data_IF_160960967838
#
_entry.id   IF_160960967838
#
_cell.length_a   1.000
_cell.length_b   1.000
_cell.length_c   1.000
_cell.angle_alpha   90.00
_cell.angle_beta   90.00
_cell.angle_gamma   90.00
#
_symmetry.space_group_name_H-M   'P 1'
#
loop_
_entity.id
_entity.type
_entity.pdbx_description
1 polymer ?
#
# COMPACT_ATOMS: atom_id res chain seq x y z
N UNK A 1 -20.07 -9.89 4.27
CA UNK A 1 -18.77 -10.53 4.91
C UNK A 1 -18.02 -9.51 5.19
N UNK A 2 -17.82 -8.60 4.44
CA UNK A 2 -16.96 -7.55 4.53
C UNK A 2 -17.11 -6.31 6.14
N UNK A 3 -18.41 -6.45 6.32
CA UNK A 3 -18.80 -5.84 7.15
C UNK A 3 -18.61 -6.53 8.49
N UNK A 4 -18.59 -8.16 8.29
CA UNK A 4 -18.37 -8.95 9.68
C UNK A 4 -16.80 -9.19 9.86
N UNK A 5 -16.02 -8.84 8.62
CA UNK A 5 -14.87 -8.59 8.96
C UNK A 5 -14.24 -7.34 9.65
N UNK A 6 -14.95 -6.78 9.44
CA UNK A 6 -14.32 -4.88 10.31
C UNK A 6 -14.96 -5.28 11.45
N UNK A 7 -16.09 -5.48 11.76
CA UNK A 7 -16.39 -5.69 13.14
C UNK A 7 -15.64 -7.17 14.00
N UNK A 8 -15.08 -8.01 13.39
CA UNK A 8 -14.14 -9.36 13.71
C UNK A 8 -12.98 -8.11 14.51
N UNK A 9 -12.54 -7.14 13.77
CA UNK A 9 -11.25 -6.67 13.75
C UNK A 9 -11.47 -5.41 14.65
N UNK A 10 -12.81 -5.00 15.26
CA UNK A 10 -12.77 -4.14 16.00
C UNK A 10 -13.04 -2.78 15.45
N UNK A 11 -13.64 -2.55 14.11
CA UNK A 11 -14.09 -1.48 13.40
C UNK A 11 -15.45 -1.29 13.19
N UNK A 12 -15.88 -0.28 12.91
CA UNK A 12 -17.77 -0.43 12.81
C UNK A 12 -17.62 0.27 11.02
N UNK A 13 -18.34 -0.50 10.58
CA UNK A 13 -18.47 -0.62 9.46
C UNK A 13 -20.12 0.17 9.05
N UNK A 14 -19.78 1.05 8.18
CA UNK A 14 -21.14 2.08 7.45
C UNK A 14 -21.31 1.88 6.19
N UNK A 15 -21.90 0.82 5.53
CA UNK A 15 -22.17 1.00 3.69
C UNK A 15 -23.72 1.42 3.62
N UNK A 16 -23.15 2.82 2.31
CA UNK A 16 -24.35 3.80 1.75
C UNK A 16 -24.07 3.30 0.45
N UNK A 17 -25.00 3.92 -0.22
CA UNK A 17 -25.17 3.75 -1.75
C UNK A 17 -26.42 4.84 -1.83
N UNK A 18 -26.41 5.46 -0.61
CA UNK A 18 -27.66 6.81 -1.23
C UNK A 18 -26.97 8.30 -1.23
N UNK A 19 -27.01 8.83 -2.00
CA UNK A 19 -25.90 9.95 -1.79
C UNK A 19 -26.39 11.25 -0.95
N UNK A 20 -27.74 11.37 -0.62
CA UNK A 20 -28.21 12.09 0.78
C UNK A 20 -27.34 12.04 1.99
N UNK A 21 -27.60 10.03 2.63
CA UNK A 21 -27.19 10.10 3.36
C UNK A 21 -25.44 10.39 3.07
N UNK A 22 -24.58 9.84 2.39
CA UNK A 22 -23.30 10.51 2.06
C UNK A 22 -22.84 11.39 2.79
N UNK A 23 -23.46 12.51 2.74
CA UNK A 23 -23.04 14.36 3.19
C UNK A 23 -23.24 13.90 4.92
N UNK A 24 -24.06 13.05 5.55
CA UNK A 24 -24.44 13.23 7.25
C UNK A 24 -23.12 11.85 7.69
N UNK A 25 -23.04 10.73 6.94
CA UNK A 25 -21.91 9.83 7.16
C UNK A 25 -20.56 10.36 6.83
N UNK A 26 -20.10 10.67 5.76
CA UNK A 26 -18.83 10.74 5.79
C UNK A 26 -17.74 11.77 6.63
N UNK A 27 -18.36 12.78 7.17
CA UNK A 27 -17.93 13.82 8.59
C UNK A 27 -17.79 12.69 9.50
N UNK A 28 -18.03 11.69 9.70
CA UNK A 28 -17.59 10.55 10.81
C UNK A 28 -16.60 9.53 10.59
N UNK A 29 -16.98 9.34 9.08
CA UNK A 29 -15.76 7.99 8.71
C UNK A 29 -14.33 8.74 8.91
N UNK A 30 -13.69 7.79 9.54
CA UNK A 30 -12.24 7.53 9.68
C UNK A 30 -11.00 7.38 7.95
N UNK A 31 -12.24 6.63 7.25
CA UNK A 31 -11.68 6.50 6.51
C UNK A 31 -12.63 6.17 5.10
N UNK A 32 -12.81 5.91 3.69
CA UNK A 32 -13.71 5.90 2.73
C UNK A 32 -12.69 4.76 2.06
N UNK A 33 -13.66 4.04 1.78
CA UNK A 33 -13.43 2.56 1.00
C UNK A 33 -14.55 2.84 -0.30
N UNK A 34 -13.28 2.74 -1.51
CA UNK A 34 -14.18 3.06 -2.59
C UNK A 34 -13.70 1.73 -3.29
N UNK A 35 -15.02 0.40 -3.71
CA UNK A 35 -15.08 -0.86 -4.31
C UNK A 35 -15.51 -0.85 -5.41
N UNK A 36 -14.68 -0.60 -6.65
CA UNK A 36 -15.33 -0.74 -7.81
C UNK A 36 -16.13 -2.14 -8.51
N UNK A 37 -16.45 -2.96 -8.08
CA UNK A 37 -16.86 -4.46 -8.01
C UNK A 37 -18.11 -4.66 -8.92
N UNK A 38 -18.86 -3.96 -8.89
CA UNK A 38 -19.89 -3.89 -9.54
C UNK A 38 -20.38 -2.24 -9.67
N UNK A 39 -19.65 -1.79 -10.67
CA UNK A 39 -20.13 -0.81 -11.03
C UNK A 39 -20.44 -0.21 -11.94
N UNK A 40 -21.57 0.64 -11.59
CA UNK A 40 -22.39 1.33 -12.44
C UNK A 40 -22.52 2.74 -13.28
N UNK A 41 -22.60 3.55 -14.61
CA UNK A 41 -23.03 4.62 -14.27
C UNK A 41 -23.28 5.77 -13.36
N UNK A 42 -24.38 5.19 -12.35
CA UNK A 42 -25.29 5.95 -11.51
C UNK A 42 -23.97 5.63 -10.38
N UNK A 43 -23.59 4.74 -9.78
CA UNK A 43 -22.43 4.69 -8.55
C UNK A 43 -21.06 5.18 -9.41
N UNK A 44 -20.62 5.61 -10.68
CA UNK A 44 -19.68 6.03 -10.82
C UNK A 44 -19.95 7.76 -10.19
N UNK A 45 -20.93 8.26 -10.62
CA UNK A 45 -21.52 9.92 -10.47
C UNK A 45 -21.81 9.70 -8.62
N UNK A 46 -21.56 8.91 -7.98
CA UNK A 46 -21.90 8.54 -6.73
C UNK A 46 -20.29 8.31 -5.97
N UNK A 47 -19.14 7.61 -6.80
CA UNK A 47 -18.06 7.54 -6.14
C UNK A 47 -17.39 9.36 -6.17
N UNK A 48 -17.99 9.23 -7.56
CA UNK A 48 -16.91 10.87 -7.72
C UNK A 48 -17.50 11.92 -6.69
N UNK A 49 -18.68 12.09 -6.16
CA UNK A 49 -19.32 12.85 -5.33
C UNK A 49 -18.72 12.45 -3.43
N UNK A 50 -18.56 10.83 -3.33
CA UNK A 50 -17.76 10.82 -2.12
C UNK A 50 -16.45 10.86 -1.96
N UNK A 51 -15.50 11.28 -3.11
CA UNK A 51 -14.48 11.41 -3.06
C UNK A 51 -14.52 12.94 -2.89
N UNK A 52 -15.52 13.63 -3.50
CA UNK A 52 -14.98 15.21 -3.12
C UNK A 52 -15.45 15.48 -1.86
N UNK A 53 -16.43 14.83 -1.41
CA UNK A 53 -16.52 15.03 0.31
C UNK A 53 -15.84 14.31 1.27
N UNK A 54 -15.08 13.16 0.83
CA UNK A 54 -13.82 12.93 1.38
C UNK A 54 -12.65 13.63 1.63
N UNK A 55 -12.36 14.36 0.29
CA UNK A 55 -11.85 15.05 0.12
C UNK A 55 -11.57 16.34 0.58
N UNK A 56 -12.76 16.93 0.82
CA UNK A 56 -13.12 18.03 1.77
C UNK A 56 -13.12 18.40 3.38
N UNK A 57 -13.36 16.95 3.82
CA UNK A 57 -13.09 16.61 5.27
C UNK A 57 -12.03 16.15 5.46
N UNK A 58 -10.76 16.05 5.01
CA UNK A 58 -9.92 15.30 5.07
C UNK A 58 -9.50 13.97 5.38
N UNK A 59 -10.65 13.07 4.87
CA UNK A 59 -10.77 11.93 5.24
C UNK A 59 -10.08 11.04 3.88
N UNK A 60 -8.86 10.03 4.25
CA UNK A 60 -8.28 8.84 3.72
C UNK A 60 -9.50 8.29 2.66
N UNK A 61 -9.16 8.14 1.94
CA UNK A 61 -9.90 7.41 0.58
C UNK A 61 -8.67 6.36 -0.39
N UNK A 62 -9.31 5.32 0.60
CA UNK A 62 -8.55 3.44 -0.25
C UNK A 62 -9.84 2.94 -1.50
N UNK A 63 -8.59 2.94 -2.86
CA UNK A 63 -9.37 2.83 -3.60
C UNK A 63 -9.29 0.84 -3.83
N UNK A 64 -9.98 0.41 -4.22
CA UNK A 64 -9.89 -1.08 -4.92
C UNK A 64 -10.57 -0.73 -6.28
N UNK A 65 -10.02 -1.43 -7.43
CA UNK A 65 -10.26 -1.68 -8.40
C UNK A 65 -10.83 -2.75 -9.14
N UNK A 66 -11.40 -3.13 -8.36
CA UNK A 66 -11.91 -4.64 -8.52
C UNK A 66 -12.75 -5.14 -10.31
N UNK A 67 -11.46 -5.90 -10.86
CA UNK A 67 -11.71 -6.11 -12.39
C UNK A 67 -11.12 -4.77 -13.30
N UNK A 68 -10.93 -4.10 -12.78
CA UNK A 68 -10.10 -3.04 -13.78
C UNK A 68 -9.58 -3.46 -14.77
N UNK A 69 -8.68 -4.82 -15.10
CA UNK A 69 -7.89 -5.42 -15.94
C UNK A 69 -8.54 -6.34 -16.84
N UNK A 70 -10.20 -6.39 -16.63
CA UNK A 70 -10.89 -7.25 -17.53
C UNK A 70 -11.69 -6.52 -17.84
N UNK A 71 -11.74 -4.75 -17.91
CA UNK A 71 -12.67 -4.19 -18.66
C UNK A 71 -12.33 -2.67 -18.98
N UNK A 72 -12.32 -1.91 -20.39
CA UNK A 72 -11.86 -0.49 -20.25
C UNK A 72 -13.07 0.00 -19.67
N UNK A 73 -13.92 0.02 -19.34
CA UNK A 73 -15.05 1.10 -18.56
C UNK A 73 -14.79 0.91 -17.19
N UNK A 74 -14.28 -0.08 -16.75
CA UNK A 74 -13.37 -0.38 -15.30
C UNK A 74 -12.73 0.55 -15.63
N UNK A 75 -11.45 0.03 -15.91
CA UNK A 75 -10.21 0.67 -15.96
C UNK A 75 -10.40 2.36 -16.40
N UNK A 76 -11.31 2.61 -17.27
CA UNK A 76 -11.38 4.22 -17.27
C UNK A 76 -12.11 5.04 -16.13
N UNK A 77 -13.08 4.19 -15.32
CA UNK A 77 -13.18 5.20 -14.09
C UNK A 77 -12.91 4.78 -13.16
N UNK A 78 -11.69 3.68 -12.91
CA UNK A 78 -10.00 3.81 -12.08
C UNK A 78 -9.10 4.72 -12.30
N UNK A 79 -9.28 5.37 -13.58
CA UNK A 79 -8.16 6.14 -13.94
C UNK A 79 -9.02 7.11 -13.66
N UNK A 80 -10.00 7.92 -14.03
CA UNK A 80 -10.49 9.00 -13.44
C UNK A 80 -10.69 9.54 -11.77
N UNK A 81 -10.62 8.65 -11.08
CA UNK A 81 -11.15 8.30 -9.99
C UNK A 81 -9.45 8.45 -9.43
N UNK A 82 -8.02 8.21 -9.56
CA UNK A 82 -6.60 8.66 -9.73
C UNK A 82 -6.38 9.95 -10.08
N UNK A 83 -6.77 10.86 -11.16
CA UNK A 83 -6.97 12.16 -11.67
C UNK A 83 -7.44 13.11 -10.44
N UNK A 84 -8.13 12.60 -9.60
CA UNK A 84 -8.88 13.46 -8.33
C UNK A 84 -7.71 13.75 -7.90
N UNK A 85 -6.22 13.06 -7.69
CA UNK A 85 -5.54 13.41 -6.49
C UNK A 85 -5.73 13.88 -5.24
N UNK A 86 -6.68 12.21 -4.63
CA UNK A 86 -7.38 12.44 -3.84
C UNK A 86 -7.21 10.91 -2.63
N UNK A 87 -7.01 10.06 -3.78
CA UNK A 87 -6.47 8.58 -3.61
C UNK A 87 -5.63 8.40 -2.22
N UNK A 88 -5.70 7.74 -0.89
CA UNK A 88 -4.59 7.93 -0.28
C UNK A 88 -3.49 6.55 -0.07
N UNK A 89 -4.70 5.53 -0.90
CA UNK A 89 -4.23 3.76 -0.90
C UNK A 89 -5.00 3.77 -2.02
N UNK A 90 -3.73 2.76 -3.02
CA UNK A 90 -4.37 1.82 -4.02
C UNK A 90 -4.55 0.71 -3.68
N UNK A 91 -5.24 -0.09 -3.64
CA UNK A 91 -5.22 -1.72 -3.20
C UNK A 91 -5.84 -2.21 -4.42
N UNK A 92 -5.28 -3.41 -5.04
CA UNK A 92 -5.62 -4.17 -6.43
C UNK A 92 -5.10 -5.54 -6.45
N UNK A 93 -5.12 -6.52 -7.12
CA UNK A 93 -4.77 -8.00 -7.62
C UNK A 93 -3.21 -7.32 -8.02
N UNK A 94 -2.75 -8.19 -8.55
CA UNK A 94 -0.97 -7.66 -9.88
C UNK A 94 -1.60 -7.44 -11.33
N UNK A 95 -2.73 -8.22 -11.55
CA UNK A 95 -3.11 -7.83 -12.87
C UNK A 95 -3.74 -6.26 -13.01
N UNK A 96 -4.38 -6.04 -11.91
CA UNK A 96 -4.91 -4.70 -11.80
C UNK A 96 -4.29 -3.34 -11.81
N UNK A 97 -3.43 -3.84 -10.83
CA UNK A 97 -2.06 -2.82 -10.65
C UNK A 97 -1.58 -2.75 -11.77
N UNK A 98 -0.90 -3.52 -12.46
CA UNK A 98 -0.25 -3.64 -13.48
C UNK A 98 -1.26 -3.40 -14.69
N UNK A 99 -2.42 -3.57 -14.60
CA UNK A 99 -3.54 -2.67 -16.44
C UNK A 99 -3.19 -0.78 -15.73
N UNK A 100 -3.69 -0.53 -14.61
CA UNK A 100 -3.58 0.95 -14.40
C UNK A 100 -2.16 1.65 -14.46
N UNK A 101 -0.83 0.71 -14.10
CA UNK A 101 0.71 1.54 -14.70
C UNK A 101 1.07 1.22 -15.78
N UNK A 102 0.13 0.46 -16.92
CA UNK A 102 0.14 0.40 -18.38
C UNK A 102 -0.49 1.44 -19.22
N UNK A 103 -1.75 1.48 -18.59
CA UNK A 103 -2.58 2.50 -19.34
C UNK A 103 -2.03 3.92 -18.78
N UNK A 104 -1.55 4.42 -17.39
CA UNK A 104 -1.10 5.81 -17.36
C UNK A 104 0.65 6.01 -18.22
N UNK A 105 0.54 4.94 -18.69
CA UNK A 105 2.47 4.47 -19.31
C UNK A 105 2.43 4.61 -21.02
N UNK A 106 1.03 4.04 -21.85
CA UNK A 106 0.85 4.33 -22.84
C UNK A 106 -0.05 5.32 -23.11
N UNK A 107 0.59 6.05 -24.46
CA UNK A 107 0.17 7.30 -24.97
C UNK A 107 -0.57 6.73 -26.26
N UNK A 108 -1.73 5.34 -26.01
CA UNK A 108 -2.10 4.34 -27.30
C UNK A 108 -3.13 4.12 -26.44
N UNK A 109 -4.59 4.11 -27.14
CA UNK A 109 -5.18 3.30 -27.09
C UNK A 109 -6.08 2.40 -26.36
N UNK A 110 -6.81 2.30 -25.35
CA UNK A 110 -6.85 1.14 -24.66
C UNK A 110 -7.44 -0.30 -25.67
N UNK A 111 -6.56 -1.08 -26.01
CA UNK A 111 -7.12 -1.61 -27.01
C UNK A 111 -7.98 -2.93 -26.48
N UNK A 112 -8.92 -3.30 -27.09
CA UNK A 112 -9.68 -4.50 -26.52
C UNK A 112 -9.66 -5.49 -26.63
N UNK A 113 -8.12 -6.27 -26.68
CA UNK A 113 -7.59 -7.49 -26.39
C UNK A 113 -7.07 -7.95 -25.22
N UNK A 114 -7.66 -7.23 -23.85
CA UNK A 114 -7.14 -7.53 -22.32
C UNK A 114 -8.23 -8.63 -22.40
N UNK A 115 -7.87 -9.92 -22.89
CA UNK A 115 -8.15 -10.89 -22.21
C UNK A 115 -7.47 -11.89 -20.97
N UNK A 116 -8.28 -10.77 -19.68
CA UNK A 116 -7.90 -12.24 -18.58
C UNK A 116 -8.80 -12.59 -18.28
N UNK A 117 -8.52 -14.05 -17.68
CA UNK A 117 -9.28 -15.21 -17.53
C UNK A 117 -9.90 -14.58 -15.95
N UNK A 118 -11.15 -13.96 -15.52
CA UNK A 118 -11.41 -13.97 -14.39
C UNK A 118 -11.18 -12.78 -13.44
N UNK A 119 -11.68 -12.44 -12.21
CA UNK A 119 -11.71 -11.63 -11.50
C UNK A 119 -10.29 -11.38 -10.55
N UNK A 120 -9.64 -13.15 -10.66
CA UNK A 120 -8.47 -13.34 -10.36
C UNK A 120 -7.32 -12.99 -10.79
N UNK A 121 -6.97 -12.72 -10.85
CA UNK A 121 -5.57 -12.20 -11.79
C UNK A 121 -4.08 -12.85 -11.77
N UNK A 122 -3.40 -13.41 -12.95
CA UNK A 122 -2.07 -14.29 -13.18
C UNK A 122 -1.34 -13.69 -11.95
N UNK A 123 -0.23 -13.72 -11.93
CA UNK A 123 0.70 -13.64 -11.49
C UNK A 123 1.92 -12.99 -12.54
N UNK A 124 1.95 -11.59 -11.89
CA UNK A 124 2.90 -10.77 -13.07
C UNK A 124 4.25 -10.47 -12.53
N UNK A 125 4.87 -11.21 -13.55
CA UNK A 125 6.67 -10.99 -13.49
C UNK A 125 6.92 -9.42 -12.90
N UNK A 126 7.66 -9.10 -12.29
CA UNK A 126 7.92 -7.59 -11.76
C UNK A 126 7.27 -7.10 -11.08
N UNK A 127 6.02 -7.66 -9.90
CA UNK A 127 5.29 -7.06 -9.32
C UNK A 127 5.77 -5.89 -8.90
N UNK A 128 7.02 -6.29 -7.54
CA UNK A 128 7.32 -4.88 -7.09
C UNK A 128 7.58 -4.28 -7.71
N UNK A 129 8.43 -3.99 -8.66
CA UNK A 129 8.82 -3.24 -9.15
C UNK A 129 7.63 -1.83 -10.20
N UNK A 130 6.74 -2.95 -10.72
CA UNK A 130 5.52 -2.24 -11.40
C UNK A 130 4.90 -1.50 -10.08
N UNK A 131 4.59 -1.96 -8.90
CA UNK A 131 4.22 -1.55 -7.56
C UNK A 131 4.43 -0.48 -7.06
N UNK A 132 6.05 -0.10 -7.07
CA UNK A 132 7.28 0.55 -6.58
C UNK A 132 6.42 1.93 -8.02
N UNK A 133 6.96 1.54 -8.94
CA UNK A 133 6.81 2.63 -10.17
C UNK A 133 5.51 3.56 -9.64
N UNK A 134 4.40 2.66 -10.25
CA UNK A 134 3.03 3.17 -9.60
C UNK A 134 2.58 4.16 -8.71
N UNK A 135 3.26 3.63 -7.38
CA UNK A 135 3.19 4.03 -6.20
C UNK A 135 3.83 5.71 -6.32
N UNK A 136 5.04 5.60 -6.92
CA UNK A 136 5.35 7.28 -7.13
C UNK A 136 4.81 7.70 -8.70
N UNK A 137 4.35 7.60 -9.54
CA UNK A 137 3.28 8.08 -10.46
C UNK A 137 2.46 8.75 -10.15
N UNK A 138 1.65 7.83 -9.18
CA UNK A 138 0.42 8.34 -8.33
C UNK A 138 0.67 9.16 -7.25
N UNK A 139 1.45 8.92 -6.73
CA UNK A 139 2.38 9.69 -5.45
C UNK A 139 1.12 9.69 -4.56
N UNK A 140 1.01 8.24 -4.17
CA UNK A 140 0.54 7.00 -3.06
C UNK A 140 0.79 5.88 -2.47
N UNK A 141 0.55 5.07 -1.58
CA UNK A 141 0.98 3.98 -1.63
C UNK A 141 0.29 3.01 -2.51
N UNK A 142 0.93 2.20 -2.62
CA UNK A 142 0.11 0.88 -3.21
C UNK A 142 0.32 -0.58 -3.15
N UNK A 143 -0.51 -1.04 -2.84
CA UNK A 143 -0.79 -2.68 -2.47
C UNK A 143 -1.08 -3.60 -3.80
N UNK A 144 -0.28 -4.42 -4.19
CA UNK A 144 -0.53 -5.13 -5.17
C UNK A 144 -0.54 -6.99 -4.66
N UNK A 145 -1.95 -7.26 -4.63
CA UNK A 145 -1.99 -8.47 -3.90
C UNK A 145 -1.94 -10.01 -4.80
N UNK A 146 -1.26 -11.06 -4.60
CA UNK A 146 -1.47 -12.63 -5.01
C UNK A 146 -0.29 -13.67 -4.90
N UNK A 147 0.28 -14.27 -5.11
CA UNK A 147 0.79 -14.97 -4.42
C UNK A 147 2.02 -14.97 -3.38
N UNK A 148 2.85 -14.03 -3.45
CA UNK A 148 2.94 -13.05 -2.85
C UNK A 148 2.57 -11.16 -3.10
N UNK A 149 2.23 -10.75 -1.93
CA UNK A 149 1.84 -9.26 -1.75
C UNK A 149 3.01 -8.20 -1.91
N UNK A 150 2.84 -7.69 -2.38
CA UNK A 150 3.44 -6.41 -2.63
C UNK A 150 3.35 -4.93 -1.96
N UNK A 151 3.53 -4.30 -1.05
CA UNK A 151 3.77 -2.93 -0.59
C UNK A 151 4.62 -1.84 -1.17
N UNK A 152 4.30 -0.68 -1.85
CA UNK A 152 5.47 0.50 -1.66
C UNK A 152 4.28 1.90 -1.69
N UNK A 153 5.44 2.34 -0.89
CA UNK A 153 4.82 3.89 -0.39
C UNK A 153 5.61 5.05 -1.73
N UNK A 154 5.88 4.10 -2.48
CA UNK A 154 7.03 5.20 -3.32
C UNK A 154 8.41 5.25 -2.88
N UNK A 155 8.90 5.29 -1.84
CA UNK A 155 10.16 4.75 -1.43
C UNK A 155 11.24 3.90 -1.02
N UNK A 156 10.62 3.01 -0.31
CA UNK A 156 10.29 1.77 -0.26
C UNK A 156 9.62 0.81 -0.47
N UNK A 157 9.81 -1.15 -1.06
CA UNK A 157 9.15 -1.91 -1.30
C UNK A 157 9.09 -3.11 -0.15
N UNK A 158 8.31 -3.70 -0.05
CA UNK A 158 7.89 -4.62 0.82
C UNK A 158 7.55 -6.09 0.10
N UNK A 159 8.07 -6.91 0.59
CA UNK A 159 7.44 -7.94 0.06
C UNK A 159 6.60 -9.01 1.69
N UNK A 160 5.37 -9.57 1.71
CA UNK A 160 4.77 -9.75 2.58
C UNK A 160 4.34 -11.38 2.02
N UNK A 161 4.73 -12.20 1.84
CA UNK A 161 4.40 -13.73 1.86
C UNK A 161 3.73 -14.55 2.63
N UNK A 162 2.62 -13.86 2.87
CA UNK A 162 1.52 -14.44 4.10
C UNK A 162 0.21 -14.52 3.06
N UNK A 163 -0.51 -15.59 3.65
CA UNK A 163 -1.98 -15.76 3.03
C UNK A 163 -2.15 -17.61 2.46
N UNK A 164 -2.75 -17.88 2.17
CA UNK A 164 -3.32 -19.26 1.76
C UNK A 164 -3.92 -19.48 0.45
N UNK A 165 -3.47 -19.74 -0.44
CA UNK A 165 -4.46 -20.08 -1.67
C UNK A 165 -6.28 -20.75 -1.55
N UNK A 166 -6.66 -20.92 -0.53
CA UNK A 166 -8.25 -20.96 -0.34
C UNK A 166 -8.96 -19.66 -0.17
N UNK A 167 -8.12 -18.52 0.19
CA UNK A 167 -8.74 -17.20 0.19
C UNK A 167 -9.14 -16.87 -0.88
N UNK A 168 -8.77 -17.31 -1.76
CA UNK A 168 -9.58 -16.97 -3.50
C UNK A 168 -10.88 -17.70 -3.99
N UNK A 169 -10.87 -18.75 -3.02
CA UNK A 169 -11.87 -19.61 -3.18
C UNK A 169 -13.23 -18.89 -2.38
N UNK A 170 -13.00 -17.67 -1.71
CA UNK A 170 -14.21 -17.42 -0.92
C UNK A 170 -14.27 -15.79 -0.76
N UNK A 171 -15.32 -15.86 -2.07
CA UNK A 171 -15.91 -14.56 -2.48
C UNK A 171 -15.81 -13.27 -1.71
N UNK A 172 -15.18 -12.27 -1.51
CA UNK A 172 -15.33 -11.20 -0.84
C UNK A 172 -14.21 -10.58 0.21
N UNK A 173 -13.12 -12.01 0.24
CA UNK A 173 -11.81 -11.93 1.00
C UNK A 173 -10.85 -10.82 0.58
N UNK A 174 -11.03 -10.39 -0.65
CA UNK A 174 -10.32 -9.24 -1.72
C UNK A 174 -10.74 -8.29 -1.02
N UNK A 175 -12.13 -7.55 -1.02
CA UNK A 175 -12.62 -6.49 -0.55
C UNK A 175 -12.95 -6.67 0.54
N UNK A 176 -12.99 -7.70 1.16
CA UNK A 176 -12.66 -7.21 3.16
C UNK A 176 -11.15 -6.96 3.12
N UNK A 177 -10.12 -7.32 2.51
CA UNK A 177 -8.77 -6.66 2.65
C UNK A 177 -8.91 -5.30 2.70
N UNK A 178 -9.46 -4.57 1.22
CA UNK A 178 -9.74 -3.50 1.17
C UNK A 178 -10.10 -2.43 2.14
N UNK A 179 -11.61 -3.15 2.66
CA UNK A 179 -11.93 -2.42 3.62
C UNK A 179 -10.74 -2.58 5.09
N UNK A 180 -10.13 -3.73 5.51
CA UNK A 180 -9.12 -3.99 6.66
C UNK A 180 -7.93 -2.64 6.36
N UNK A 181 -7.89 -2.65 5.40
CA UNK A 181 -6.58 -1.39 4.91
C UNK A 181 -6.87 -0.30 5.44
N UNK A 182 -8.38 0.02 4.87
CA UNK A 182 -8.62 1.55 5.14
C UNK A 182 -8.82 1.71 6.59
N UNK A 183 -9.02 0.54 7.63
CA UNK A 183 -9.33 0.28 9.24
C UNK A 183 -8.24 0.62 9.52
N UNK A 184 -7.01 0.30 9.33
CA UNK A 184 -5.58 0.42 9.24
C UNK A 184 -4.58 1.58 9.09
N UNK A 185 -5.17 2.01 7.73
CA UNK A 185 -5.10 3.48 7.42
C UNK A 185 -5.52 4.64 7.87
N UNK A 186 -6.56 4.55 8.55
CA UNK A 186 -7.05 5.63 9.23
C UNK A 186 -5.93 5.79 10.36
N UNK A 187 -5.85 4.61 11.11
CA UNK A 187 -4.90 4.91 12.53
C UNK A 187 -3.51 4.82 12.17
N UNK A 188 -3.18 4.99 10.94
CA UNK A 188 -1.50 5.18 10.70
C UNK A 188 -0.90 6.53 11.21
N UNK A 189 -0.32 6.44 12.22
CA UNK A 189 0.15 7.95 12.62
C UNK A 189 1.97 7.66 12.62
N UNK A 190 2.54 8.60 11.93
CA UNK A 190 3.98 8.00 11.85
C UNK A 190 5.00 8.85 12.79
N UNK A 191 4.48 9.94 13.94
CA UNK A 191 4.88 10.04 15.04
C UNK A 191 5.01 8.84 16.06
N UNK A 192 3.92 8.41 15.87
CA UNK A 192 3.66 6.77 17.25
C UNK A 192 4.50 5.69 16.74
N UNK A 193 4.44 5.38 15.47
CA UNK A 193 5.19 4.13 15.09
C UNK A 193 6.69 3.71 14.22
N UNK A 194 6.70 5.18 14.57
CA UNK A 194 8.30 5.67 14.01
C UNK A 194 8.58 4.62 12.82
N UNK A 195 7.59 4.15 12.07
CA UNK A 195 7.88 3.33 10.40
C UNK A 195 6.79 4.10 9.43
N UNK A 196 7.50 3.48 7.99
CA UNK A 196 6.96 4.36 7.01
C UNK A 196 5.38 3.98 7.32
N UNK A 197 4.52 4.40 5.85
CA UNK A 197 3.41 4.51 5.73
C UNK A 197 3.25 2.53 5.02
N UNK A 198 4.81 2.65 4.09
CA UNK A 198 4.51 1.17 3.61
C UNK A 198 4.65 0.25 4.33
N UNK A 199 5.56 0.22 5.45
CA UNK A 199 6.05 -0.90 6.82
C UNK A 199 4.52 -0.91 7.23
N UNK A 200 3.83 0.00 7.92
CA UNK A 200 2.62 -0.25 8.40
C UNK A 200 1.61 -1.40 7.77
N UNK A 201 1.55 -0.51 6.21
CA UNK A 201 0.25 -1.20 5.54
C UNK A 201 1.19 -2.95 5.33
N UNK A 202 2.50 -2.92 5.25
CA UNK A 202 2.82 -4.52 5.17
C UNK A 202 2.22 -5.23 6.71
N UNK A 203 2.62 -4.27 7.53
CA UNK A 203 2.19 -5.40 8.78
C UNK A 203 0.55 -5.69 8.95
N UNK A 204 -0.22 -5.01 8.32
CA UNK A 204 -1.64 -4.92 8.16
C UNK A 204 -2.01 -6.33 7.03
N UNK A 205 -1.19 -6.53 6.19
CA UNK A 205 -1.27 -7.32 5.11
C UNK A 205 -1.11 -8.75 5.68
N UNK A 206 0.36 -8.63 6.86
CA UNK A 206 0.51 -10.00 7.28
C UNK A 206 -0.21 -10.18 8.66
N UNK A 207 -0.88 -9.23 8.73
CA UNK A 207 -1.98 -9.26 10.19
C UNK A 207 -2.90 -10.39 9.40
N UNK A 208 -3.33 -10.13 8.06
CA UNK A 208 -4.48 -10.47 7.23
C UNK A 208 -4.37 -11.63 6.78
N UNK A 209 -2.99 -11.90 6.17
CA UNK A 209 -2.29 -13.16 5.51
C UNK A 209 -2.90 -14.75 6.73
N UNK A 210 -1.85 -14.02 8.05
CA UNK A 210 -1.51 -15.08 9.14
C UNK A 210 -3.27 -15.57 9.63
N UNK A 211 -3.98 -14.74 9.81
CA UNK A 211 -5.59 -15.00 10.06
C UNK A 211 -5.92 -15.91 9.24
N UNK A 212 -5.58 -15.38 7.73
CA UNK A 212 -6.00 -16.52 6.72
C UNK A 212 -4.88 -18.22 6.78
N UNK A 213 -4.05 -17.86 7.20
CA UNK A 213 -3.21 -19.12 7.59
C UNK A 213 -3.50 -19.97 8.86
N UNK A 214 -3.89 -19.14 9.76
CA UNK A 214 -4.71 -20.14 11.02
C UNK A 214 -5.86 -20.23 11.02
N UNK A 215 -6.60 -19.86 10.01
CA UNK A 215 -8.41 -20.21 9.86
C UNK A 215 -7.99 -21.69 9.18
N UNK A 216 -6.91 -21.60 7.74
CA UNK A 216 -6.66 -23.32 7.44
C UNK A 216 -6.06 -24.12 8.15
N UNK A 217 -5.53 -23.66 9.36
CA UNK A 217 -4.72 -24.61 10.36
C UNK A 217 -6.40 -25.25 11.55
N UNK A 218 -6.97 -24.15 11.32
CA UNK A 218 -8.35 -24.75 12.28
C UNK A 218 -10.02 -25.61 11.44
N UNK A 219 -9.41 -24.90 9.86
CA UNK A 219 -11.21 -25.35 9.24
C UNK A 219 -10.40 -26.69 8.30
N UNK A 220 -8.98 -26.47 7.95
CA UNK A 220 -9.12 -27.23 6.86
C UNK A 220 -9.10 -26.28 5.62
N UNK A 221 -8.86 -27.39 4.27
CA UNK A 221 -8.97 -26.55 3.33
C UNK A 221 -10.15 -26.52 2.52
N UNK A 222 -11.50 -26.00 3.25
CA UNK A 222 -13.20 -26.18 2.76
C UNK A 222 -13.33 -24.84 2.88
N UNK A 223 -13.86 -24.28 1.65
CA UNK A 223 -14.31 -23.14 1.65
C UNK A 223 -15.37 -22.33 2.64
N UNK A 224 -16.22 -23.12 3.37
CA UNK A 224 -17.18 -22.82 3.42
C UNK A 224 -17.02 -23.20 5.61
N UNK A 225 -15.97 -23.69 5.86
CA UNK A 225 -15.68 -24.05 7.30
C UNK A 225 -14.53 -22.57 7.31
N UNK A 226 -14.21 -22.54 6.05
CA UNK A 226 -12.68 -21.53 6.05
C UNK A 226 -12.99 -19.69 6.74
N UNK A 227 -14.36 -19.46 5.63
CA UNK A 227 -15.09 -18.40 5.91
C UNK A 227 -15.57 -18.02 6.90
N UNK A 228 -16.52 -19.08 7.83
CA UNK A 228 -16.14 -18.74 9.29
C UNK A 228 -14.78 -19.07 9.81
N UNK A 229 -13.79 -19.72 9.82
CA UNK A 229 -12.75 -19.87 10.82
C UNK A 229 -12.00 -18.49 10.52
N UNK A 230 -11.97 -18.01 9.58
CA UNK A 230 -11.17 -16.58 9.16
C UNK A 230 -11.79 -15.49 9.91
N UNK A 231 -13.05 -15.20 10.10
CA UNK A 231 -13.23 -14.23 10.92
C UNK A 231 -13.58 -14.26 12.12
N UNK A 232 -13.36 -16.12 12.70
CA UNK A 232 -12.39 -15.93 14.07
C UNK A 232 -11.34 -15.70 14.29
N UNK A 233 -10.48 -16.33 13.47
CA UNK A 233 -9.11 -15.90 13.52
C UNK A 233 -8.70 -14.51 13.29
N UNK A 234 -9.63 -13.19 12.58
CA UNK A 234 -9.80 -11.84 12.56
C UNK A 234 -9.74 -11.11 14.09
N UNK A 235 -10.53 -11.94 14.48
CA UNK A 235 -11.36 -11.74 15.83
C UNK A 235 -10.33 -12.07 17.31
N UNK A 236 -9.97 -13.32 16.98
CA UNK A 236 -8.80 -13.68 18.02
C UNK A 236 -7.24 -13.65 17.44
N UNK A 237 -6.60 -12.72 17.01
CA UNK A 237 -5.51 -12.46 16.70
C UNK A 237 -4.72 -11.67 18.11
N UNK A 238 -3.77 -12.11 18.18
CA UNK A 238 -2.45 -12.38 18.76
C UNK A 238 -1.67 -11.35 18.63
N UNK A 239 -1.16 -10.41 18.57
CA UNK A 239 -0.05 -8.73 18.24
C UNK A 239 1.36 -10.39 18.67
N UNK A 240 1.52 -11.05 19.64
CA UNK A 240 2.37 -11.83 19.38
C UNK A 240 2.78 -12.67 18.82
N UNK A 241 1.34 -13.28 17.83
CA UNK A 241 2.05 -14.01 16.52
C UNK A 241 2.18 -13.60 15.36
N UNK A 242 1.75 -12.17 14.99
CA UNK A 242 2.74 -11.46 13.92
C UNK A 242 4.20 -11.01 14.09
N UNK A 243 4.70 -10.83 16.01
CA UNK A 243 5.60 -10.49 16.21
C UNK A 243 6.74 -11.85 15.57
N UNK A 244 6.38 -12.76 16.25
CA UNK A 244 6.87 -14.43 15.91
C UNK A 244 6.90 -14.89 14.30
N UNK A 245 5.72 -14.69 13.76
CA UNK A 245 5.48 -15.87 12.55
C UNK A 245 5.50 -14.97 11.51
N UNK A 246 6.28 -13.68 11.85
CA UNK A 246 5.80 -12.30 10.52
C UNK A 246 7.58 -12.49 9.71
N UNK A 247 7.13 -12.44 8.30
CA UNK A 247 8.02 -12.89 7.15
C UNK A 247 7.98 -11.92 5.91
N UNK A 248 7.88 -10.49 6.76
CA UNK A 248 7.69 -9.61 5.63
C UNK A 248 9.16 -9.00 5.44
N UNK A 249 9.43 -8.92 4.10
CA UNK A 249 10.75 -8.54 4.02
C UNK A 249 10.90 -7.60 2.70
N UNK A 250 11.97 -6.51 3.35
CA UNK A 250 12.01 -5.06 2.60
C UNK A 250 12.96 -5.84 0.75
N UNK A 251 12.42 -5.01 -0.04
CA UNK A 251 12.69 -5.28 -1.36
C UNK A 251 13.79 -4.16 -1.76
N UNK A 252 14.46 -4.36 -2.83
CA UNK A 252 15.37 -3.20 -3.44
C UNK A 252 15.05 -3.46 -4.83
N UNK A 253 14.34 -2.44 -5.51
CA UNK A 253 14.28 -2.75 -6.81
C UNK A 253 15.02 -1.79 -8.14
N UNK A 254 15.21 -1.96 -8.80
CA UNK A 254 16.13 -1.71 -9.67
C UNK A 254 16.60 -0.42 -9.92
N UNK A 255 15.02 0.41 -10.16
CA UNK A 255 15.41 2.02 -10.17
C UNK A 255 15.50 2.62 -8.92
N UNK A 256 15.64 1.96 -8.20
CA UNK A 256 16.06 2.84 -6.51
C UNK A 256 17.52 2.92 -6.67
N UNK A 257 18.52 2.35 -6.94
CA UNK A 257 19.36 2.15 -7.30
C UNK A 257 20.11 2.85 -8.73
N UNK A 258 19.07 3.65 -9.39
CA UNK A 258 19.24 4.56 -10.67
C UNK A 258 20.67 5.55 -10.52
N UNK A 259 20.86 6.00 -9.25
CA UNK A 259 21.67 7.22 -9.01
C UNK A 259 22.26 6.94 -7.63
N UNK A 260 23.14 6.03 -7.02
CA UNK A 260 23.85 5.73 -5.95
C UNK A 260 24.41 6.67 -5.67
N UNK A 261 24.13 7.60 -4.59
CA UNK A 261 25.29 8.20 -3.64
C UNK A 261 25.49 7.98 -2.25
N UNK A 262 27.15 7.99 -2.22
CA UNK A 262 27.63 7.10 -1.35
C UNK A 262 28.55 8.15 -0.35
N UNK A 263 28.42 9.00 1.01
CA UNK A 263 29.46 9.85 1.54
C UNK A 263 29.25 9.51 3.17
N UNK A 264 30.40 10.28 3.57
CA UNK A 264 30.70 10.16 5.19
C UNK A 264 30.92 11.52 5.70
N UNK A 265 31.37 11.44 7.05
CA UNK A 265 31.79 13.27 7.55
C UNK A 265 33.10 12.67 7.08
N UNK A 266 34.09 11.97 6.83
CA UNK A 266 35.21 11.72 6.10
C UNK A 266 35.21 12.57 4.43
N UNK A 267 34.67 11.98 4.02
CA UNK A 267 34.70 12.69 2.56
C UNK A 267 34.64 14.37 2.64
N UNK A 268 33.93 15.37 3.68
CA UNK A 268 33.53 16.56 3.59
C UNK A 268 34.39 17.21 4.94
N UNK A 269 35.92 16.87 5.36
CA UNK A 269 36.37 16.67 6.49
C UNK A 269 35.60 16.69 8.24
N UNK A 270 35.56 15.82 7.95
CA UNK A 270 34.55 15.67 9.54
C UNK A 270 33.75 17.13 9.62
N UNK A 271 33.07 17.31 8.84
CA UNK A 271 32.03 18.55 9.02
C UNK A 271 30.93 18.27 9.01
N UNK A 272 29.38 17.67 10.17
CA UNK A 272 28.75 17.01 9.91
C UNK A 272 27.25 17.90 9.13
N UNK A 273 27.58 19.52 9.44
CA UNK A 273 26.82 20.37 8.81
C UNK A 273 26.62 20.50 7.21
N UNK A 274 28.34 20.18 6.94
CA UNK A 274 28.53 20.31 5.14
C UNK A 274 28.19 19.13 4.78
N UNK A 275 28.06 17.96 5.48
CA UNK A 275 27.62 16.70 4.92
C UNK A 275 25.96 16.42 4.84
N UNK A 276 24.99 17.56 5.36
CA UNK A 276 23.69 17.36 5.48
C UNK A 276 23.60 18.36 4.58
N UNK A 277 24.41 19.41 4.05
CA UNK A 277 24.02 20.16 2.79
C UNK A 277 24.11 19.49 1.78
N UNK A 278 25.24 19.02 1.55
CA UNK A 278 25.71 18.39 0.50
C UNK A 278 24.76 17.42 -0.23
N UNK A 279 24.19 16.37 0.94
CA UNK A 279 23.02 15.41 0.90
C UNK A 279 21.73 15.63 0.10
N UNK A 280 21.26 16.76 1.08
CA UNK A 280 20.53 17.58 0.45
C UNK A 280 20.66 17.84 -1.00
N UNK A 281 21.51 18.49 -1.23
CA UNK A 281 21.92 19.21 -2.58
C UNK A 281 21.81 18.15 -3.76
N UNK A 282 22.02 16.59 -3.09
CA UNK A 282 22.36 15.54 -4.19
C UNK A 282 20.91 15.11 -3.78
N UNK A 283 20.23 15.17 -2.87
CA UNK A 283 18.54 14.62 -3.24
C UNK A 283 17.62 15.33 -3.87
N UNK A 284 17.92 16.99 -3.89
CA UNK A 284 17.31 17.59 -4.93
C UNK A 284 17.86 17.54 -6.22
N UNK A 285 18.72 17.29 -6.59
CA UNK A 285 19.76 17.01 -7.85
C UNK A 285 18.97 15.81 -8.26
N UNK A 286 18.22 14.85 -7.65
CA UNK A 286 17.64 13.43 -8.12
C UNK A 286 18.53 12.11 -7.59
N UNK A 287 19.38 12.56 -6.46
CA UNK A 287 19.59 10.86 -5.97
C UNK A 287 18.40 10.25 -5.70
N UNK A 288 18.56 9.39 -5.91
CA UNK A 288 17.73 7.85 -5.87
C UNK A 288 17.88 7.02 -4.46
N UNK A 289 18.95 6.58 -4.18
CA UNK A 289 19.42 6.09 -2.95
C UNK A 289 20.72 6.90 -2.72
N UNK A 290 20.63 6.76 -1.05
CA UNK A 290 21.79 7.43 0.06
C UNK A 290 22.64 6.08 0.26
N UNK A 291 23.54 6.16 1.04
CA UNK A 291 24.13 5.26 1.90
C UNK A 291 25.22 6.40 2.82
N UNK A 292 25.56 6.25 3.98
CA UNK A 292 25.59 6.90 4.95
C UNK A 292 26.88 5.78 5.06
N UNK A 293 28.32 6.79 5.27
CA UNK A 293 29.42 5.30 4.89
C UNK A 293 30.62 5.71 6.03
N UNK A 294 30.59 5.52 6.99
CA UNK A 294 32.01 6.35 8.09
C UNK A 294 32.74 4.99 8.18
N UNK A 295 33.79 5.56 7.55
CA UNK A 295 35.24 4.59 7.60
C UNK A 295 36.55 5.23 7.78
N UNK A 296 36.87 5.36 8.03
CA UNK A 296 38.47 5.13 8.50
C UNK A 296 38.79 6.01 9.96
N UNK A 297 40.12 6.96 10.46
CA UNK A 297 40.14 7.11 11.90
C UNK A 297 39.59 8.81 11.71
N UNK A 298 38.96 8.96 12.83
CA UNK A 298 38.73 10.33 13.22
C UNK A 298 36.81 10.32 12.84
N UNK A 299 36.46 9.07 12.19
CA UNK A 299 34.80 9.24 12.08
C UNK A 299 33.98 9.00 13.13
N UNK A 300 32.89 9.68 13.35
CA UNK A 300 31.71 9.46 14.36
C UNK A 300 31.80 7.60 14.66
N UNK A 301 31.09 8.02 16.49
CA UNK A 301 30.98 6.49 16.66
C UNK A 301 29.79 7.17 17.64
N UNK A 302 28.93 5.89 18.15
CA UNK A 302 27.81 5.50 19.21
C UNK A 302 26.83 6.70 18.76
N UNK A 303 26.70 7.72 19.75
CA UNK A 303 25.67 8.54 19.74
C UNK A 303 25.64 9.25 18.97
N UNK A 304 27.22 10.33 18.55
CA UNK A 304 26.69 11.12 17.49
C UNK A 304 26.76 10.70 16.14
N UNK A 305 27.05 9.29 15.72
CA UNK A 305 26.64 9.10 14.75
C UNK A 305 25.47 8.72 13.98
N UNK A 306 24.72 8.00 15.65
CA UNK A 306 23.07 7.68 15.29
C UNK A 306 22.40 8.85 14.73
N UNK A 307 22.79 10.17 15.48
CA UNK A 307 22.01 11.23 15.34
C UNK A 307 22.09 11.84 14.26
N UNK A 308 22.97 11.67 13.70
CA UNK A 308 23.85 12.24 12.23
C UNK A 308 23.06 11.61 11.25
N UNK A 309 23.09 9.96 11.60
CA UNK A 309 22.20 8.89 10.40
C UNK A 309 21.08 9.60 10.45
N UNK A 310 20.53 10.12 11.85
CA UNK A 310 18.68 9.96 11.95
C UNK A 310 18.23 11.83 10.79
N UNK A 311 19.28 12.13 11.13
CA UNK A 311 19.13 13.69 10.37
C UNK A 311 18.95 13.68 8.75
N UNK A 312 20.44 12.75 8.36
CA UNK A 312 20.08 11.95 7.15
C UNK A 312 19.25 11.30 6.34
N UNK A 313 18.71 10.37 7.32
CA UNK A 313 17.27 9.90 6.88
C UNK A 313 16.04 10.84 6.88
N UNK A 314 15.89 12.00 7.62
CA UNK A 314 14.92 12.49 7.43
C UNK A 314 15.06 13.61 6.10
N UNK A 315 15.95 13.75 5.85
CA UNK A 315 16.56 14.53 4.65
C UNK A 315 16.13 13.74 3.49
N UNK A 316 16.38 12.39 3.51
CA UNK A 316 16.23 11.67 2.26
C UNK A 316 15.16 11.09 2.02
N UNK A 317 14.38 11.22 3.24
CA UNK A 317 12.39 11.21 3.39
C UNK A 317 11.89 12.46 2.81
N UNK A 318 12.35 13.73 3.37
CA UNK A 318 11.70 14.58 2.41
C UNK A 318 11.86 14.93 0.72
N UNK A 319 12.78 13.99 0.30
CA UNK A 319 12.98 13.97 -1.07
C UNK A 319 12.83 12.43 -1.35
N UNK A 320 12.22 11.97 -0.87
CA UNK A 320 11.76 10.16 -1.52
C UNK A 320 12.65 9.63 -2.04
N UNK A 321 13.76 10.06 -1.36
CA UNK A 321 15.08 9.09 -1.61
C UNK A 321 15.23 8.10 -0.25
N UNK A 322 15.25 6.69 -0.82
CA UNK A 322 15.97 5.26 -0.30
C UNK A 322 17.15 5.66 0.57
N UNK A 323 17.16 5.18 1.79
CA UNK A 323 18.09 5.32 2.36
C UNK A 323 18.84 4.42 3.41
#
# INVERSE_FOLDING_TARGET
FTANGLLAIGASPVMSECSEDLKDLIVHAAALLINIGTVTPDKVTYYKEAVKLAKTHEIPIVLDPVGCHAGAYRLSVVLDLIKTDAISLLRGNQSEIKAIYDALNTNHKVDSSLSGKGVDGEQVEDSAIITYRLARQINCPVVATGEEDYVSDGIRVFEVPHGHSIMTAVTGTGCLLGAVLAAFFSSYCPFMYNMSIGEFLAYALAYYGLAGESAVKASGVKPGSFSVAFLDALYEFDDAMLLSENRIRPVVVPDQLKVYFISGTQDVGFNESHLLDIVEAACRGGVTCFQFREKGIGTLEGQQKLELAQQLKEICAMYNVLY
#
